data_IF_500661027975
#
_entry.id   IF_500661027975
#
_cell.length_a   1.000
_cell.length_b   1.000
_cell.length_c   1.000
_cell.angle_alpha   90.00
_cell.angle_beta   90.00
_cell.angle_gamma   90.00
#
_symmetry.space_group_name_H-M   'P 1'
#
loop_
_entity.id
_entity.type
_entity.pdbx_description
1 polymer ?
#
# COMPACT_ATOMS: atom_id res chain seq x y z
N UNK A 1 -37.45 39.22 -20.96
CA UNK A 1 -36.89 38.58 -19.40
C UNK A 1 -37.83 36.54 -19.74
N UNK A 2 -38.89 36.58 -19.30
CA UNK A 2 -39.34 35.43 -19.20
C UNK A 2 -38.56 34.38 -20.08
N UNK A 3 -38.71 33.87 -21.22
CA UNK A 3 -38.17 33.47 -22.42
C UNK A 3 -36.83 33.21 -22.07
N UNK A 4 -35.87 34.40 -21.36
CA UNK A 4 -34.42 34.23 -21.02
C UNK A 4 -34.15 32.84 -19.95
N UNK A 5 -35.03 33.54 -18.86
CA UNK A 5 -34.90 32.51 -17.55
C UNK A 5 -35.52 30.74 -18.02
N UNK A 6 -35.90 30.46 -18.92
CA UNK A 6 -36.59 29.39 -19.44
C UNK A 6 -35.24 28.58 -20.01
N UNK A 7 -34.36 29.18 -20.73
CA UNK A 7 -33.74 28.94 -21.72
C UNK A 7 -32.43 28.24 -20.84
N UNK A 8 -32.62 29.94 -19.51
CA UNK A 8 -31.14 29.16 -18.70
C UNK A 8 -31.55 28.07 -17.87
N UNK A 9 -32.75 27.47 -17.51
CA UNK A 9 -32.93 26.92 -16.38
C UNK A 9 -33.05 25.24 -17.01
N UNK A 10 -32.85 25.44 -18.64
CA UNK A 10 -32.85 24.17 -19.06
C UNK A 10 -31.79 24.03 -19.40
N UNK A 11 -30.21 24.65 -19.54
CA UNK A 11 -29.38 24.76 -19.60
C UNK A 11 -28.59 24.36 -17.97
N UNK A 12 -28.79 24.90 -17.44
CA UNK A 12 -28.72 24.36 -15.72
C UNK A 12 -29.31 22.69 -15.86
N UNK A 13 -30.01 22.18 -15.71
CA UNK A 13 -30.40 21.02 -15.99
C UNK A 13 -29.93 19.80 -16.58
N UNK A 14 -28.95 20.17 -17.54
CA UNK A 14 -28.43 19.72 -18.50
C UNK A 14 -26.65 19.24 -18.06
N UNK A 15 -26.39 19.78 -17.21
CA UNK A 15 -25.15 19.76 -16.06
C UNK A 15 -25.47 18.62 -15.10
N UNK A 16 -26.54 18.31 -14.41
CA UNK A 16 -26.73 17.50 -13.77
C UNK A 16 -26.18 16.09 -13.52
N UNK A 17 -26.55 15.62 -14.91
CA UNK A 17 -26.48 14.49 -15.47
C UNK A 17 -25.11 13.59 -15.59
N UNK A 18 -24.15 13.99 -15.52
CA UNK A 18 -22.42 13.94 -15.97
C UNK A 18 -21.92 13.19 -14.47
N UNK A 19 -22.67 12.85 -13.42
CA UNK A 19 -21.77 11.94 -12.77
C UNK A 19 -21.83 10.97 -12.87
N UNK A 20 -20.93 10.14 -13.33
CA UNK A 20 -20.53 8.74 -13.19
C UNK A 20 -19.97 8.51 -11.82
N UNK A 21 -20.66 8.24 -10.62
CA UNK A 21 -20.51 7.46 -10.00
C UNK A 21 -19.89 5.76 -10.25
N UNK A 22 -18.87 5.64 -9.87
CA UNK A 22 -18.23 4.41 -10.15
C UNK A 22 -19.20 3.12 -8.83
N UNK A 23 -19.37 2.36 -9.38
CA UNK A 23 -20.34 1.65 -8.79
C UNK A 23 -19.76 1.29 -7.62
N UNK A 24 -19.57 0.87 -6.18
CA UNK A 24 -18.81 0.28 -5.41
C UNK A 24 -19.54 -0.73 -4.82
N UNK A 25 -18.17 -1.96 -5.18
CA UNK A 25 -19.02 -3.34 -5.44
C UNK A 25 -17.92 -4.12 -4.44
N UNK A 26 -18.35 -4.92 -3.34
CA UNK A 26 -17.95 -5.47 -2.16
C UNK A 26 -17.86 -6.99 -3.54
N UNK A 27 -16.08 -7.09 -3.06
CA UNK A 27 -15.03 -8.27 -4.28
C UNK A 27 -15.08 -9.41 -3.07
N UNK A 28 -14.31 -8.54 -1.65
CA UNK A 28 -14.22 -9.86 -1.11
C UNK A 28 -15.33 -9.35 0.73
N UNK A 29 -15.27 -10.38 1.50
CA UNK A 29 -15.68 -10.50 2.99
C UNK A 29 -14.49 -10.87 3.92
N UNK A 30 -14.19 -10.76 4.83
CA UNK A 30 -12.69 -11.11 5.38
C UNK A 30 -13.30 -10.63 7.07
N UNK A 31 -14.24 -11.47 7.87
CA UNK A 31 -14.95 -11.12 9.50
C UNK A 31 -15.36 -9.80 9.38
N UNK A 32 -15.16 -9.17 10.15
CA UNK A 32 -15.90 -7.63 9.99
C UNK A 32 -15.24 -6.81 9.07
N UNK A 33 -14.02 -6.91 8.15
CA UNK A 33 -13.95 -6.25 6.91
C UNK A 33 -14.17 -6.44 5.81
N UNK A 34 -14.52 -5.55 5.06
CA UNK A 34 -14.61 -5.88 3.43
C UNK A 34 -13.56 -4.93 2.45
N UNK A 35 -13.62 -5.63 1.58
CA UNK A 35 -12.62 -5.05 0.06
C UNK A 35 -13.62 -4.82 -0.77
N UNK A 36 -13.37 -3.55 -1.44
CA UNK A 36 -14.33 -3.20 -2.89
C UNK A 36 -13.47 -3.43 -3.87
N UNK A 37 -14.08 -2.75 -5.08
CA UNK A 37 -13.34 -2.81 -6.29
C UNK A 37 -12.51 -1.14 -5.66
N UNK A 38 -12.73 -0.52 -4.99
CA UNK A 38 -11.93 0.85 -4.82
C UNK A 38 -11.07 0.47 -4.02
N UNK A 39 -11.29 -0.69 -3.05
CA UNK A 39 -9.94 -0.82 -2.30
C UNK A 39 -8.52 -1.09 -3.40
N UNK A 40 -9.27 -2.00 -4.34
CA UNK A 40 -8.11 -2.42 -5.16
C UNK A 40 -7.49 -1.55 -5.63
N UNK A 41 -8.39 -0.34 -6.42
CA UNK A 41 -7.73 0.75 -7.07
C UNK A 41 -6.61 1.90 -5.95
N UNK A 42 -7.70 2.00 -4.93
CA UNK A 42 -6.53 2.73 -4.28
C UNK A 42 -5.08 2.05 -3.86
N UNK A 43 -5.45 0.31 -3.62
CA UNK A 43 -3.89 -0.78 -3.70
C UNK A 43 -2.98 -0.27 -4.33
N UNK A 44 -3.55 -0.24 -5.34
CA UNK A 44 -3.04 -0.71 -6.79
C UNK A 44 -1.88 0.78 -7.31
N UNK A 45 -2.47 1.61 -6.57
CA UNK A 45 -2.36 3.63 -6.95
C UNK A 45 -1.18 3.13 -5.73
N UNK A 46 -1.06 2.58 -4.74
CA UNK A 46 -0.13 2.77 -3.89
C UNK A 46 1.31 1.84 -4.25
N UNK A 47 0.75 0.72 -4.52
CA UNK A 47 1.64 0.03 -5.32
C UNK A 47 2.85 0.53 -5.86
N UNK A 48 2.08 1.37 -6.81
CA UNK A 48 2.64 1.41 -8.60
C UNK A 48 3.62 3.55 -7.60
N UNK A 49 2.81 4.06 -6.59
CA UNK A 49 3.26 5.02 -6.12
C UNK A 49 4.48 4.98 -5.50
N UNK A 50 5.09 3.56 -5.60
CA UNK A 50 5.95 2.95 -4.60
C UNK A 50 7.07 2.07 -5.08
N UNK A 51 6.18 2.22 -6.65
CA UNK A 51 7.66 1.19 -7.75
C UNK A 51 6.67 1.59 -8.92
N UNK A 52 6.88 2.55 -9.44
CA UNK A 52 6.71 2.82 -11.25
C UNK A 52 6.97 1.83 -11.97
N UNK A 53 7.93 0.95 -11.90
CA UNK A 53 8.26 -0.38 -12.84
C UNK A 53 7.37 -1.47 -12.73
N UNK A 54 6.11 -1.11 -11.66
CA UNK A 54 4.49 -2.23 -12.03
C UNK A 54 3.93 -1.61 -12.94
N UNK A 55 3.63 -0.62 -13.58
CA UNK A 55 2.95 -0.19 -14.88
C UNK A 55 3.27 -0.48 -15.95
N UNK A 56 4.56 -1.22 -16.24
CA UNK A 56 5.16 -2.51 -17.18
C UNK A 56 4.25 -3.58 -17.40
N UNK A 57 3.51 -4.03 -16.28
CA UNK A 57 2.83 -5.17 -15.96
C UNK A 57 1.66 -5.05 -16.93
N UNK A 58 1.04 -6.52 -17.46
CA UNK A 58 0.01 -6.49 -17.95
C UNK A 58 -1.41 -6.28 -16.60
N UNK A 59 -2.00 -5.56 -17.08
CA UNK A 59 -3.51 -4.96 -16.36
C UNK A 59 -3.92 -6.24 -15.77
N UNK A 60 -4.22 -7.41 -16.36
CA UNK A 60 -4.54 -8.78 -15.27
C UNK A 60 -3.66 -8.90 -14.12
N UNK A 61 -2.15 -8.81 -14.43
CA UNK A 61 -1.43 -9.56 -13.46
C UNK A 61 -1.03 -8.26 -12.06
N UNK A 62 -1.39 -6.94 -12.80
CA UNK A 62 -1.17 -5.64 -12.16
C UNK A 62 -2.40 -5.55 -11.30
N UNK A 63 -3.49 -6.02 -11.05
CA UNK A 63 -5.00 -6.58 -10.44
C UNK A 63 -5.02 -7.39 -9.47
N UNK A 64 -4.54 -8.41 -9.90
CA UNK A 64 -4.14 -10.03 -9.05
C UNK A 64 -2.81 -9.30 -7.95
N UNK A 65 -1.97 -8.94 -7.90
CA UNK A 65 -1.19 -8.02 -7.60
C UNK A 65 -1.60 -7.03 -6.19
N UNK A 66 -2.57 -6.13 -6.94
CA UNK A 66 -3.56 -5.35 -5.88
C UNK A 66 -4.09 -6.53 -4.89
N UNK A 67 -4.63 -7.06 -5.28
CA UNK A 67 -5.61 -8.17 -4.68
C UNK A 67 -5.18 -8.55 -3.59
N UNK A 68 -4.21 -9.01 -3.84
CA UNK A 68 -3.52 -9.76 -3.25
C UNK A 68 -2.43 -9.32 -1.91
N UNK A 69 -2.39 -8.05 -2.20
CA UNK A 69 -1.55 -7.24 -1.50
C UNK A 69 -2.69 -6.53 -0.71
N UNK A 70 -3.82 -6.67 -0.62
CA UNK A 70 -4.63 -5.90 -0.24
C UNK A 70 -5.39 -6.37 1.23
N UNK A 71 -5.63 -7.84 0.77
CA UNK A 71 -5.87 -8.68 1.21
C UNK A 71 -4.97 -9.41 2.39
N UNK A 72 -4.02 -9.09 2.09
CA UNK A 72 -2.74 -8.97 3.42
C UNK A 72 -2.79 -8.18 4.32
N UNK A 73 -3.00 -6.99 3.69
CA UNK A 73 -2.88 -6.32 4.33
C UNK A 73 -4.30 -5.86 5.62
N UNK A 74 -4.94 -6.55 5.06
CA UNK A 74 -6.31 -6.73 6.29
C UNK A 74 -6.32 -7.86 7.24
N UNK A 75 -6.08 -9.01 6.47
CA UNK A 75 -5.42 -9.93 7.62
C UNK A 75 -4.65 -9.55 8.79
N UNK A 76 -3.25 -8.65 8.41
CA UNK A 76 -2.14 -8.51 9.27
C UNK A 76 -3.16 -7.44 10.06
N UNK A 77 -3.32 -5.95 9.50
CA UNK A 77 -4.62 -5.73 10.28
C UNK A 77 -5.66 -6.24 11.60
N UNK A 78 -6.21 -7.21 10.76
CA UNK A 78 -7.23 -7.37 12.05
C UNK A 78 -5.76 -8.63 13.14
N UNK A 79 -5.25 -9.32 12.60
CA UNK A 79 -4.92 -9.96 13.81
C UNK A 79 -3.94 -8.53 14.52
N UNK A 80 -3.25 -7.60 14.34
CA UNK A 80 -2.10 -6.39 15.27
C UNK A 80 -3.50 -6.05 15.91
N UNK A 81 -4.69 -6.12 15.44
CA UNK A 81 -5.92 -5.41 16.23
C UNK A 81 -5.58 -6.13 17.77
N UNK A 82 -5.24 -7.34 17.77
CA UNK A 82 -5.31 -8.10 18.96
C UNK A 82 -4.39 -8.22 20.21
N UNK A 83 -3.17 -7.54 19.71
CA UNK A 83 -2.24 -7.29 20.33
C UNK A 83 -1.58 -5.24 20.53
N UNK A 84 -2.16 -4.51 19.68
CA UNK A 84 -1.70 -3.19 19.66
C UNK A 84 -2.66 -2.33 19.13
N UNK A 85 -2.58 -1.27 20.17
CA UNK A 85 -3.68 -0.15 19.31
C UNK A 85 -3.52 0.86 18.06
N UNK A 86 -3.27 -0.17 17.35
CA UNK A 86 -3.16 0.51 15.86
C UNK A 86 -3.74 1.79 15.23
N UNK A 87 -4.83 2.05 15.39
CA UNK A 87 -5.60 2.76 14.99
C UNK A 87 -5.10 3.80 15.45
N UNK A 88 -4.43 4.01 17.06
CA UNK A 88 -3.88 5.61 18.06
C UNK A 88 -2.77 5.46 17.40
N UNK A 89 -2.17 7.01 16.82
CA UNK A 89 -0.92 7.36 16.60
C UNK A 89 -0.33 8.43 17.46
N UNK A 90 0.50 7.75 17.88
CA UNK A 90 1.60 8.53 19.12
C UNK A 90 2.91 9.32 18.02
N UNK A 91 3.16 10.51 18.26
CA UNK A 91 4.08 10.79 17.69
C UNK A 91 5.35 10.59 17.34
N UNK A 92 5.75 9.81 18.35
CA UNK A 92 7.28 8.39 18.10
C UNK A 92 6.64 7.50 16.87
N UNK A 93 5.27 6.87 16.75
CA UNK A 93 5.12 6.20 15.65
C UNK A 93 5.06 6.46 14.20
N UNK A 94 4.46 8.49 14.38
CA UNK A 94 4.46 8.70 13.09
C UNK A 94 5.53 9.07 12.57
N UNK A 95 6.60 9.66 13.37
CA UNK A 95 7.94 9.39 13.12
C UNK A 95 8.56 8.80 12.59
N UNK A 96 8.82 7.23 12.72
CA UNK A 96 9.13 6.03 12.47
C UNK A 96 8.71 5.90 10.84
N UNK A 97 7.29 6.16 11.10
CA UNK A 97 6.30 5.90 9.54
C UNK A 97 6.75 6.78 8.86
N UNK A 98 7.49 7.92 8.92
CA UNK A 98 7.43 8.81 8.38
C UNK A 98 8.91 8.74 7.44
N UNK A 99 9.87 8.36 8.56
CA UNK A 99 11.13 7.43 7.88
C UNK A 99 11.09 6.76 6.94
N UNK A 100 9.93 5.77 7.32
CA UNK A 100 9.98 4.65 6.62
C UNK A 100 9.67 5.16 4.85
N UNK A 101 8.83 6.15 5.01
CA UNK A 101 8.36 6.51 3.46
C UNK A 101 9.04 7.02 2.95
N UNK A 102 9.89 8.25 3.86
CA UNK A 102 11.14 8.94 3.11
C UNK A 102 12.44 7.68 2.49
N UNK A 103 12.61 6.68 3.53
CA UNK A 103 13.39 5.92 2.73
C UNK A 103 12.65 4.80 1.45
N UNK A 104 11.89 4.97 1.63
CA UNK A 104 10.52 4.28 0.46
C UNK A 104 10.95 4.90 -0.97
N UNK A 105 10.40 6.22 -0.58
CA UNK A 105 10.31 7.47 -1.97
C UNK A 105 11.35 8.25 -2.57
N UNK A 106 12.33 8.51 -0.89
CA UNK A 106 13.74 8.78 -1.37
C UNK A 106 13.40 10.57 -1.47
N UNK A 107 12.13 10.61 -0.90
CA UNK A 107 11.53 12.45 -0.83
C UNK A 107 11.67 12.36 0.64
N UNK A 108 12.73 13.68 1.11
CA UNK A 108 12.32 14.15 2.12
C UNK A 108 11.99 15.08 3.12
N UNK A 109 11.10 15.96 1.80
CA UNK A 109 10.05 17.04 2.73
C UNK A 109 8.62 16.73 2.55
N UNK A 110 7.63 16.74 3.66
CA UNK A 110 6.67 16.53 3.63
C UNK A 110 5.84 17.10 2.69
N UNK A 111 5.61 18.38 2.44
CA UNK A 111 4.79 18.82 1.66
C UNK A 111 5.00 17.72 0.20
N UNK A 112 6.10 17.78 -0.13
CA UNK A 112 6.59 16.65 -2.12
C UNK A 112 6.47 15.71 -1.23
N UNK A 113 6.08 14.63 -0.09
CA UNK A 113 5.42 13.34 -0.02
C UNK A 113 3.89 13.26 -0.70
N UNK A 114 3.04 14.60 0.64
CA UNK A 114 1.77 14.49 0.22
C UNK A 114 1.47 14.66 -1.60
N UNK A 115 2.16 15.93 -1.82
CA UNK A 115 2.29 16.04 -3.62
C UNK A 115 2.59 14.86 -4.32
N UNK A 116 3.50 14.05 -3.77
CA UNK A 116 3.92 12.67 -4.63
C UNK A 116 2.40 11.90 -4.50
N UNK A 117 2.08 11.48 -3.02
CA UNK A 117 0.97 10.78 -3.01
C UNK A 117 0.02 11.18 -3.81
N UNK A 118 -0.44 12.33 -3.32
CA UNK A 118 -1.57 13.01 -4.11
C UNK A 118 -1.35 13.05 -5.68
N UNK A 119 -0.52 12.63 -6.52
CA UNK A 119 -0.60 12.79 -8.17
C UNK A 119 -1.41 10.84 -8.41
N UNK A 120 -1.41 10.71 -7.25
CA UNK A 120 -1.73 9.01 -7.50
C UNK A 120 -3.27 8.61 -6.35
N UNK A 121 -3.93 9.97 -6.35
CA UNK A 121 -5.36 9.81 -5.78
C UNK A 121 -5.23 9.71 -4.21
N UNK A 122 -4.07 9.32 -3.54
CA UNK A 122 -3.63 8.96 -2.46
C UNK A 122 -3.69 10.30 -1.42
N UNK A 123 -4.66 10.10 0.21
CA UNK A 123 -3.87 10.90 1.04
C UNK A 123 -2.89 10.53 2.04
N UNK A 124 -2.03 11.09 2.58
CA UNK A 124 -0.74 10.89 3.19
C UNK A 124 -1.26 9.98 5.04
N UNK A 125 -2.70 10.60 5.34
CA UNK A 125 -3.14 9.41 6.15
C UNK A 125 -3.20 8.02 5.63
N UNK A 126 -3.99 7.52 4.00
CA UNK A 126 -3.24 6.25 3.66
C UNK A 126 -2.35 5.92 4.02
N UNK A 127 -1.69 6.37 3.19
CA UNK A 127 -0.34 5.86 3.02
C UNK A 127 0.13 5.50 4.45
N UNK A 128 0.50 6.34 5.35
CA UNK A 128 1.23 5.79 6.72
C UNK A 128 0.26 5.20 7.59
N UNK A 129 -0.67 4.55 7.77
CA UNK A 129 -2.12 3.83 7.90
C UNK A 129 -1.13 2.36 7.34
N UNK A 130 -1.55 2.22 6.28
CA UNK A 130 -0.33 1.14 4.89
C UNK A 130 1.32 1.44 5.95
N UNK A 131 1.63 1.39 5.78
CA UNK A 131 3.07 1.28 6.40
C UNK A 131 3.07 1.21 8.18
N UNK A 132 2.44 1.62 8.61
CA UNK A 132 2.54 1.53 9.78
C UNK A 132 1.82 -0.13 10.12
N UNK A 133 0.36 -0.66 9.78
CA UNK A 133 0.45 -1.96 9.85
C UNK A 133 1.37 -2.59 9.54
N UNK A 134 2.34 -2.35 8.50
CA UNK A 134 3.99 -3.13 8.24
C UNK A 134 4.55 -3.40 9.08
N UNK A 135 4.70 -2.32 9.62
CA UNK A 135 6.05 -1.84 10.83
C UNK A 135 5.58 -2.72 12.23
N UNK A 136 4.34 -2.66 12.40
CA UNK A 136 3.51 -3.31 13.74
C UNK A 136 3.75 -5.02 13.60
N UNK A 137 3.47 -5.00 11.95
CA UNK A 137 3.62 -6.66 11.56
C UNK A 137 4.95 -7.49 11.99
N UNK A 138 5.43 -6.23 11.41
CA UNK A 138 7.26 -7.06 11.49
C UNK A 138 7.54 -6.73 12.80
N UNK A 139 7.25 -6.20 13.70
CA UNK A 139 7.55 -6.20 15.53
C UNK A 139 6.74 -7.10 16.41
N UNK A 140 5.75 -7.52 15.38
CA UNK A 140 5.06 -8.86 16.46
C UNK A 140 5.49 -9.96 15.67
N UNK A 141 5.84 -10.22 14.69
CA UNK A 141 6.98 -11.35 13.96
C UNK A 141 8.26 -11.71 14.73
N UNK A 142 8.94 -10.53 14.78
CA UNK A 142 9.92 -10.18 15.46
C UNK A 142 10.09 -10.63 16.90
N UNK A 143 9.11 -10.19 17.78
CA UNK A 143 8.60 -10.63 19.15
C UNK A 143 8.29 -11.83 19.46
N UNK A 144 7.56 -12.61 18.77
CA UNK A 144 7.19 -13.65 18.95
C UNK A 144 8.19 -14.81 18.28
N UNK A 145 9.43 -14.31 17.83
CA UNK A 145 10.05 -15.75 16.88
C UNK A 145 12.30 -15.25 17.27
N UNK A 146 12.25 -14.11 17.45
CA UNK A 146 13.33 -13.52 17.98
C UNK A 146 14.17 -14.62 18.82
N UNK A 147 13.07 -15.47 19.99
CA UNK A 147 14.18 -15.80 20.75
C UNK A 147 13.96 -17.55 20.26
N UNK A 148 13.06 -17.76 19.09
CA UNK A 148 12.88 -19.25 18.45
C UNK A 148 14.47 -19.31 17.56
N UNK A 149 14.85 -18.14 16.57
CA UNK A 149 15.59 -18.31 15.75
C UNK A 149 17.11 -18.19 16.39
N UNK A 150 17.79 -19.51 16.18
CA UNK A 150 19.15 -19.80 16.45
C UNK A 150 19.98 -19.80 15.07
N UNK A 151 20.83 -17.98 14.54
CA UNK A 151 21.26 -18.53 13.66
C UNK A 151 22.26 -18.85 13.63
N UNK A 152 22.96 -20.69 13.15
CA UNK A 152 24.15 -20.22 12.92
C UNK A 152 24.92 -19.73 12.10
N UNK A 153 26.03 -18.51 12.35
CA UNK A 153 26.52 -17.63 11.89
C UNK A 153 27.79 -18.42 11.14
N UNK A 154 28.04 -19.60 11.27
CA UNK A 154 29.32 -20.43 10.40
C UNK A 154 28.54 -21.36 9.28
N UNK A 155 27.64 -21.62 9.78
CA UNK A 155 27.14 -22.49 8.75
C UNK A 155 26.13 -21.53 7.68
N UNK A 156 25.93 -19.95 8.27
CA UNK A 156 25.59 -19.18 6.92
C UNK A 156 27.01 -18.49 5.95
N UNK A 157 27.53 -18.70 6.73
CA UNK A 157 29.21 -18.04 5.67
C UNK A 157 29.39 -19.24 5.22
N UNK A 158 29.32 -20.66 5.38
CA UNK A 158 29.82 -21.73 4.82
C UNK A 158 28.84 -21.65 3.73
N UNK A 159 27.20 -21.42 3.98
CA UNK A 159 26.43 -21.46 2.57
C UNK A 159 26.51 -20.28 1.36
N UNK A 160 26.81 -19.32 2.15
CA UNK A 160 27.70 -17.73 1.22
C UNK A 160 28.68 -18.37 0.59
N UNK A 161 29.75 -18.76 1.39
CA UNK A 161 31.06 -18.78 0.61
C UNK A 161 30.18 -19.68 -0.78
N UNK A 162 29.82 -21.22 -0.50
CA UNK A 162 29.73 -22.06 -1.20
C UNK A 162 28.76 -21.40 -2.86
N UNK A 163 27.64 -20.83 -2.06
CA UNK A 163 26.94 -19.89 -3.40
C UNK A 163 27.81 -18.86 -4.13
N UNK A 164 28.60 -18.08 -3.62
CA UNK A 164 29.34 -17.59 -4.94
C UNK A 164 30.54 -18.29 -5.30
N UNK A 165 30.87 -19.55 -4.95
CA UNK A 165 32.02 -20.23 -5.86
C UNK A 165 30.60 -20.97 -6.73
N UNK A 166 30.22 -21.55 -6.31
CA UNK A 166 29.24 -21.79 -7.68
C UNK A 166 28.65 -20.97 -8.55
N UNK A 167 28.30 -19.50 -8.32
CA UNK A 167 28.15 -18.78 -9.36
C UNK A 167 29.34 -18.29 -10.10
N UNK A 168 30.62 -18.29 -9.53
CA UNK A 168 31.82 -17.81 -10.30
C UNK A 168 32.11 -18.99 -11.35
N UNK A 169 31.96 -20.11 -10.92
CA UNK A 169 31.87 -21.41 -11.98
C UNK A 169 30.83 -21.40 -13.52
N UNK A 170 29.75 -20.92 -13.12
CA UNK A 170 28.67 -20.44 -14.06
C UNK A 170 28.84 -19.42 -15.53
N UNK A 171 30.15 -18.31 -14.71
CA UNK A 171 30.17 -17.03 -16.12
C UNK A 171 31.59 -17.17 -16.84
N UNK A 172 32.23 -18.80 -16.63
CA UNK A 172 33.29 -19.11 -17.56
C UNK A 172 33.02 -19.88 -18.76
N UNK A 173 31.80 -20.67 -19.08
CA UNK A 173 31.35 -21.00 -20.26
C UNK A 173 30.39 -20.38 -21.23
#
# INVERSE_FOLDING_TARGET
MKKLLIFFSVFVLNFVFFSKANEIKILYKLENEIITNQDVIDELNYLVSLNNNLTSLEKNKLNQIAIRSIIKEKIKYLELKKYFKIDENTKEVDDIVLKEINKRTRINNLENIEKHFSLYNLSLKQVKFKIRVELFWNKLIYDRYNNKISINKKDLKKKVLNDFENKVFIDEY
#
